data_IF_322910444476
#
_entry.id   IF_322910444476
#
_cell.length_a   1.000
_cell.length_b   1.000
_cell.length_c   1.000
_cell.angle_alpha   90.00
_cell.angle_beta   90.00
_cell.angle_gamma   90.00
#
_symmetry.space_group_name_H-M   'P 1'
#
loop_
_entity.id
_entity.type
_entity.pdbx_description
1 polymer ?
#
# COMPACT_ATOMS: atom_id res chain seq x y z
N UNK A 1 19.76 0.14 -12.84
CA UNK A 1 19.40 -0.99 -12.47
C UNK A 1 19.51 -1.82 -10.97
N UNK A 2 19.81 -1.71 -10.53
CA UNK A 2 20.15 -2.17 -8.82
C UNK A 2 18.32 -1.65 -8.05
N UNK A 3 18.49 -0.06 -7.97
CA UNK A 3 17.58 0.65 -7.69
C UNK A 3 15.96 0.48 -8.37
N UNK A 4 16.12 0.06 -9.88
CA UNK A 4 14.93 -0.25 -10.57
C UNK A 4 14.65 -1.81 -9.81
N UNK A 5 15.06 -2.73 -9.72
CA UNK A 5 15.09 -4.36 -9.23
C UNK A 5 14.33 -3.81 -7.26
N UNK A 6 14.93 -3.10 -6.91
CA UNK A 6 14.58 -2.69 -5.43
C UNK A 6 13.15 -2.16 -5.51
N UNK A 7 12.89 -1.29 -6.29
CA UNK A 7 11.25 -1.42 -6.19
C UNK A 7 10.41 -2.00 -6.59
N UNK A 8 10.56 -3.29 -7.61
CA UNK A 8 9.77 -4.01 -7.72
C UNK A 8 8.57 -4.38 -6.87
N UNK A 9 8.95 -4.87 -5.52
CA UNK A 9 7.90 -5.06 -4.69
C UNK A 9 7.49 -4.13 -4.09
N UNK A 10 7.59 -2.67 -4.35
CA UNK A 10 6.55 -1.74 -3.90
C UNK A 10 5.93 -1.44 -4.92
N UNK A 11 6.39 -1.28 -6.46
CA UNK A 11 5.67 -1.06 -7.46
C UNK A 11 4.49 -2.01 -7.69
N UNK A 12 4.67 -3.43 -7.00
CA UNK A 12 3.42 -5.04 -7.27
C UNK A 12 3.27 -4.81 -5.76
N UNK A 13 3.31 -3.71 -5.05
CA UNK A 13 2.80 -4.12 -3.43
C UNK A 13 1.60 -5.00 -3.71
N UNK A 14 0.21 -4.45 -4.45
CA UNK A 14 -0.94 -4.72 -4.79
C UNK A 14 -1.16 -5.97 -4.63
N UNK A 15 -0.19 -6.13 -5.96
CA UNK A 15 -0.76 -7.96 -6.54
C UNK A 15 -0.19 -9.24 -5.10
N UNK A 16 1.58 -8.31 -4.75
CA UNK A 16 2.15 -9.13 -3.72
C UNK A 16 1.07 -9.55 -2.66
N UNK A 17 0.04 -8.60 -2.29
CA UNK A 17 -1.28 -8.65 -0.94
C UNK A 17 -1.97 -9.33 -1.85
N UNK A 18 -2.30 -9.21 -2.65
CA UNK A 18 -3.55 -10.26 -3.14
C UNK A 18 -2.91 -12.05 -3.16
N UNK A 19 -1.75 -12.02 -3.98
CA UNK A 19 -1.35 -13.23 -3.67
C UNK A 19 -1.14 -13.70 -2.14
N UNK A 20 -0.51 -13.02 -1.59
CA UNK A 20 -0.65 -13.41 0.24
C UNK A 20 -1.35 -13.85 0.83
N UNK A 21 -2.09 -12.94 0.96
CA UNK A 21 -3.42 -12.91 1.99
C UNK A 21 -4.26 -14.50 1.62
N UNK A 22 -4.45 -15.08 0.32
CA UNK A 22 -4.80 -16.36 0.45
C UNK A 22 -3.89 -17.98 1.14
N UNK A 23 -2.60 -17.23 0.70
CA UNK A 23 -1.45 -18.06 1.66
C UNK A 23 -2.31 -18.66 3.28
N UNK A 24 -1.98 -17.74 3.62
CA UNK A 24 -2.87 -17.38 5.09
C UNK A 24 -3.88 -18.20 5.62
N UNK A 25 -4.77 -17.47 4.54
CA UNK A 25 -6.32 -17.29 4.86
C UNK A 25 -7.42 -18.23 4.23
N UNK A 26 -7.05 -19.23 3.26
CA UNK A 26 -7.44 -20.53 2.64
C UNK A 26 -7.21 -21.42 3.45
N UNK A 27 -8.76 -22.41 3.53
CA UNK A 27 -8.55 -23.19 4.88
C UNK A 27 -8.16 -25.18 4.30
N UNK A 28 -7.98 -25.15 2.87
CA UNK A 28 -7.62 -26.16 2.07
C UNK A 28 -7.36 -25.81 0.24
N UNK A 29 -6.42 -26.24 -0.07
CA UNK A 29 -6.07 -26.33 -1.51
C UNK A 29 -5.50 -24.34 -1.71
N UNK A 30 -4.45 -23.89 -1.40
CA UNK A 30 -4.25 -22.96 -0.65
C UNK A 30 -3.87 -22.17 -2.14
N UNK A 31 -3.11 -22.66 -2.63
CA UNK A 31 -1.89 -22.49 -4.24
C UNK A 31 -3.72 -22.13 -5.13
N UNK A 32 -4.71 -22.84 -5.08
CA UNK A 32 -5.69 -22.53 -5.74
C UNK A 32 -5.89 -21.36 -5.56
N UNK A 33 -6.78 -21.27 -4.30
CA UNK A 33 -7.00 -19.86 -3.88
C UNK A 33 -5.94 -18.67 -4.48
N UNK A 34 -4.80 -18.61 -4.40
CA UNK A 34 -3.95 -17.55 -4.42
C UNK A 34 -4.13 -17.42 -6.12
N UNK A 35 -4.73 -18.71 -6.98
CA UNK A 35 -4.70 -18.32 -8.43
C UNK A 35 -6.22 -17.68 -8.75
N UNK A 36 -7.06 -17.63 -8.09
CA UNK A 36 -8.27 -17.97 -7.85
C UNK A 36 -8.55 -16.12 -7.71
N UNK A 37 -7.94 -15.70 -6.33
CA UNK A 37 -7.28 -14.16 -6.28
C UNK A 37 -6.85 -13.62 -6.69
N UNK A 38 -6.06 -13.47 -7.52
CA UNK A 38 -5.07 -13.15 -8.33
C UNK A 38 -5.77 -13.00 -10.05
N UNK A 39 -6.66 -13.84 -10.49
CA UNK A 39 -7.61 -13.61 -11.58
C UNK A 39 -9.08 -12.86 -11.19
N UNK A 40 -9.86 -13.02 -10.18
CA UNK A 40 -10.60 -12.17 -9.54
C UNK A 40 -10.18 -10.58 -9.08
N UNK A 41 -8.91 -10.53 -9.08
CA UNK A 41 -8.34 -9.17 -8.70
C UNK A 41 -8.24 -8.12 -10.49
N UNK A 42 -7.84 -9.13 -11.18
CA UNK A 42 -7.20 -8.37 -12.68
C UNK A 42 -8.89 -8.45 -13.55
N UNK A 43 -9.92 -9.27 -13.25
CA UNK A 43 -11.14 -9.17 -13.60
C UNK A 43 -11.39 -8.01 -12.85
N UNK A 44 -11.62 -7.80 -11.75
CA UNK A 44 -11.96 -5.80 -11.37
C UNK A 44 -11.60 -4.89 -12.01
N UNK A 45 -9.61 -4.69 -11.62
CA UNK A 45 -9.49 -3.85 -12.49
C UNK A 45 -9.70 -3.34 -13.79
N UNK A 46 -9.83 -4.81 -14.90
CA UNK A 46 -10.10 -4.92 -16.14
C UNK A 46 -11.70 -4.29 -16.67
N UNK A 47 -12.60 -4.64 -15.26
CA UNK A 47 -13.75 -3.79 -15.73
C UNK A 47 -13.79 -2.72 -14.70
N UNK A 48 -13.14 -2.16 -14.05
CA UNK A 48 -13.00 -0.76 -13.87
C UNK A 48 -12.35 0.09 -14.68
N UNK A 49 -11.37 -0.08 -15.46
CA UNK A 49 -11.00 0.60 -16.85
C UNK A 49 -11.86 0.20 -17.90
N UNK A 50 -12.69 -0.30 -18.34
CA UNK A 50 -13.46 -0.51 -19.05
C UNK A 50 -14.76 0.22 -18.56
N UNK A 51 -15.03 0.17 -17.43
CA UNK A 51 -16.63 1.51 -16.67
C UNK A 51 -16.07 2.88 -16.74
N UNK A 52 -14.48 3.27 -16.83
CA UNK A 52 -14.10 4.66 -16.79
C UNK A 52 -13.71 5.05 -18.12
N UNK A 53 -13.51 4.33 -19.23
CA UNK A 53 -13.46 4.48 -21.02
C UNK A 53 -14.73 4.41 -21.40
N UNK A 54 -16.02 3.96 -20.88
CA UNK A 54 -17.22 4.12 -21.62
C UNK A 54 -18.30 4.77 -20.43
N UNK A 55 -17.79 5.26 -19.82
CA UNK A 55 -18.47 6.39 -18.88
C UNK A 55 -18.07 7.03 -18.33
N UNK A 56 -18.57 8.29 -17.94
CA UNK A 56 -17.64 9.68 -17.32
C UNK A 56 -17.95 9.51 -15.53
N UNK A 57 -17.17 9.15 -15.22
CA UNK A 57 -17.07 9.56 -13.71
C UNK A 57 -15.99 10.79 -13.05
N UNK A 58 -15.98 11.50 -13.67
CA UNK A 58 -15.01 12.76 -13.39
C UNK A 58 -13.17 12.36 -13.58
N UNK A 59 -12.90 11.32 -14.06
CA UNK A 59 -11.71 10.67 -14.05
C UNK A 59 -11.21 10.90 -15.59
N UNK A 60 -10.22 11.24 -15.94
CA UNK A 60 -9.10 11.30 -17.44
C UNK A 60 -8.46 10.45 -17.19
N UNK A 61 -8.70 9.31 -18.04
CA UNK A 61 -7.70 7.90 -18.55
C UNK A 61 -6.77 8.22 -19.64
N UNK A 62 -6.58 9.81 -20.17
CA UNK A 62 -6.53 9.87 -21.49
C UNK A 62 -4.61 10.18 -20.53
N UNK A 63 -4.35 10.50 -19.66
CA UNK A 63 -2.65 10.64 -19.07
C UNK A 63 -2.54 9.65 -18.38
N UNK A 64 -1.98 8.18 -17.97
CA UNK A 64 -2.49 7.81 -16.85
C UNK A 64 -1.05 7.86 -16.04
N UNK A 65 0.08 8.55 -16.09
CA UNK A 65 1.38 8.39 -15.67
C UNK A 65 1.28 9.57 -15.00
N UNK A 66 0.46 10.91 -15.57
CA UNK A 66 0.62 11.72 -14.62
C UNK A 66 -0.60 12.11 -13.56
N UNK A 67 -1.40 10.95 -14.14
CA UNK A 67 -3.08 11.26 -13.35
C UNK A 67 -3.13 11.28 -11.90
N UNK A 68 -3.45 11.83 -11.03
CA UNK A 68 -3.33 11.29 -9.82
C UNK A 68 -4.69 10.36 -9.14
N UNK A 69 -4.47 9.09 -8.38
CA UNK A 69 -5.39 8.64 -8.51
C UNK A 69 -5.78 7.44 -9.38
N UNK A 70 -4.88 7.46 -10.27
CA UNK A 70 -5.02 5.89 -11.59
C UNK A 70 -3.26 5.84 -11.37
N UNK A 71 -3.61 4.01 -11.15
CA UNK A 71 -1.98 3.35 -11.46
C UNK A 71 -2.10 2.32 -12.25
N UNK A 72 -1.42 1.78 -13.36
CA UNK A 72 -1.46 0.88 -13.81
C UNK A 72 -0.75 -0.55 -12.81
N UNK A 73 -1.89 -1.79 -12.94
CA UNK A 73 -1.52 -2.54 -11.81
C UNK A 73 -1.53 -3.96 -12.96
N UNK A 74 -0.86 -4.58 -13.19
CA UNK A 74 -0.56 -5.62 -13.71
C UNK A 74 -0.59 -5.24 -15.17
N UNK A 75 -0.62 -4.19 -15.90
CA UNK A 75 -0.79 -3.80 -17.16
C UNK A 75 -1.98 -3.82 -17.90
N UNK A 76 -2.79 -3.38 -15.90
CA UNK A 76 -4.05 -2.16 -16.56
C UNK A 76 -4.11 -0.87 -15.83
N UNK A 77 -4.77 -0.03 -16.98
CA UNK A 77 -4.86 1.45 -16.08
C UNK A 77 -6.17 1.34 -15.24
N UNK A 78 -6.20 1.51 -14.24
CA UNK A 78 -7.17 1.38 -13.47
C UNK A 78 -7.15 2.33 -11.97
N UNK A 79 -8.09 2.44 -10.90
CA UNK A 79 -8.15 3.46 -10.17
C UNK A 79 -7.10 2.92 -8.81
N UNK A 80 -6.27 3.76 -8.49
CA UNK A 80 -4.95 3.84 -7.98
C UNK A 80 -5.98 3.30 -6.16
N UNK A 81 -6.48 1.82 -5.80
CA UNK A 81 -6.99 1.81 -4.46
C UNK A 81 -6.27 0.98 -3.49
N UNK A 82 -4.83 1.59 -3.66
CA UNK A 82 -3.72 0.74 -3.14
C UNK A 82 -4.09 -0.53 -2.62
N UNK A 83 -3.52 -0.56 -1.43
CA UNK A 83 -3.91 -1.75 -0.28
C UNK A 83 -5.53 -1.96 0.05
N UNK A 84 -6.21 -1.39 -0.02
CA UNK A 84 -7.55 -1.47 0.07
C UNK A 84 -8.28 -2.52 -0.63
N UNK A 85 -8.25 -1.97 -2.25
CA UNK A 85 -8.38 -3.00 -3.05
C UNK A 85 -8.13 -4.41 -3.20
N UNK A 86 -6.67 -4.32 -2.86
CA UNK A 86 -6.55 -5.40 -2.87
C UNK A 86 -6.98 -6.45 -1.69
N UNK A 87 -6.85 -6.09 -1.00
CA UNK A 87 -7.57 -6.63 0.76
C UNK A 87 -8.37 -7.48 0.01
N UNK A 88 -9.85 -6.31 -0.09
CA UNK A 88 -11.10 -6.51 -0.30
C UNK A 88 -11.15 -7.66 -1.31
N UNK A 89 -10.66 -7.41 -2.29
CA UNK A 89 -10.88 -8.19 -3.49
C UNK A 89 -10.44 -9.74 -3.16
N UNK A 90 -9.22 -9.89 -2.29
CA UNK A 90 -8.79 -11.30 -2.09
C UNK A 90 -9.30 -11.71 -1.01
N UNK A 91 -9.72 -10.98 0.05
CA UNK A 91 -10.78 -11.23 1.48
C UNK A 91 -11.45 -11.99 0.63
N UNK A 92 -11.96 -11.27 -0.34
CA UNK A 92 -13.57 -12.14 -0.96
C UNK A 92 -13.70 -13.35 -1.85
N UNK A 93 -12.51 -13.14 -2.44
CA UNK A 93 -11.93 -13.93 -2.84
C UNK A 93 -11.66 -15.54 -2.35
N UNK A 94 -10.57 -14.86 -1.00
CA UNK A 94 -10.56 -15.98 -0.44
C UNK A 94 -11.82 -16.81 0.68
N UNK A 95 -12.94 -15.96 0.55
CA UNK A 95 -14.79 -15.92 1.36
C UNK A 95 -14.95 -17.30 0.45
N UNK A 96 -14.91 -16.99 -0.86
CA UNK A 96 -15.68 -17.54 -2.18
C UNK A 96 -15.17 -18.81 -2.06
N UNK A 97 -13.46 -18.82 -1.99
CA UNK A 97 -12.96 -20.16 -1.66
C UNK A 97 -13.26 -21.04 -0.68
N UNK A 98 -12.92 -20.83 0.60
CA UNK A 98 -13.74 -21.01 1.50
C UNK A 98 -14.85 -21.92 1.40
N UNK A 99 -16.17 -21.09 1.02
CA UNK A 99 -17.43 -21.32 0.75
C UNK A 99 -17.69 -22.73 -0.28
N UNK A 100 -17.36 -22.54 -1.12
CA UNK A 100 -17.68 -22.62 -2.52
C UNK A 100 -16.35 -23.59 -3.40
N UNK A 101 -15.47 -23.82 -3.03
CA UNK A 101 -14.34 -24.80 -3.74
C UNK A 101 -14.90 -26.23 -4.24
N UNK A 102 -15.71 -27.10 -2.92
CA UNK A 102 -16.03 -28.10 -3.18
C UNK A 102 -17.61 -28.20 -3.24
N UNK A 103 -17.97 -27.21 -3.52
CA UNK A 103 -19.24 -27.23 -3.89
C UNK A 103 -19.60 -28.63 -4.98
N UNK A 104 -20.74 -29.19 -4.80
CA UNK A 104 -21.01 -30.41 -5.81
C UNK A 104 -21.58 -29.54 -7.13
N UNK A 105 -21.28 -29.58 -8.73
CA UNK A 105 -22.38 -28.97 -9.53
C UNK A 105 -23.02 -30.09 -10.10
N UNK A 106 -24.27 -30.10 -10.76
CA UNK A 106 -24.89 -30.77 -11.87
C UNK A 106 -23.66 -31.43 -12.94
N UNK A 107 -23.92 -32.68 -13.22
CA UNK A 107 -23.03 -33.36 -13.74
C UNK A 107 -22.49 -32.18 -15.40
N UNK A 108 -23.73 -32.13 -16.02
CA UNK A 108 -23.26 -31.28 -17.26
C UNK A 108 -22.70 -29.98 -17.01
N UNK A 109 -22.08 -29.24 -15.84
CA UNK A 109 -21.37 -28.21 -15.40
C UNK A 109 -20.24 -28.84 -14.77
N UNK A 110 -20.12 -30.30 -14.40
CA UNK A 110 -18.84 -30.89 -14.09
C UNK A 110 -17.74 -30.54 -14.01
N UNK A 111 -17.24 -30.02 -15.19
CA UNK A 111 -16.45 -29.17 -15.90
C UNK A 111 -15.22 -28.16 -15.04
N UNK A 112 -16.76 -27.45 -14.56
CA UNK A 112 -16.26 -25.90 -13.90
C UNK A 112 -16.48 -25.81 -12.34
N UNK A 113 -16.21 -27.36 -11.71
CA UNK A 113 -15.82 -27.52 -10.39
C UNK A 113 -14.44 -27.28 -9.82
N UNK A 114 -14.33 -26.50 -8.32
CA UNK A 114 -13.41 -26.20 -7.73
C UNK A 114 -13.07 -24.86 -8.43
N UNK A 115 -11.86 -24.45 -8.64
CA UNK A 115 -11.69 -22.77 -8.41
C UNK A 115 -12.06 -22.62 -9.97
N UNK A 116 -12.70 -22.91 -10.95
CA UNK A 116 -12.97 -22.49 -11.96
C UNK A 116 -14.36 -21.93 -11.56
N UNK A 117 -15.26 -22.58 -10.95
CA UNK A 117 -16.78 -21.98 -9.89
C UNK A 117 -16.60 -21.01 -9.07
N UNK A 118 -15.13 -20.88 -8.56
CA UNK A 118 -14.73 -20.00 -7.80
C UNK A 118 -14.76 -18.55 -8.15
N UNK A 119 -13.79 -18.35 -9.47
CA UNK A 119 -13.42 -17.44 -10.31
C UNK A 119 -14.46 -16.71 -11.22
N UNK A 120 -15.93 -17.73 -11.06
CA UNK A 120 -16.85 -18.03 -11.88
C UNK A 120 -17.70 -16.85 -10.91
N UNK A 121 -18.14 -17.49 -10.23
CA UNK A 121 -18.70 -16.28 -8.76
C UNK A 121 -17.67 -14.60 -8.74
N UNK A 122 -16.37 -15.17 -8.58
CA UNK A 122 -15.78 -14.03 -8.44
C UNK A 122 -16.18 -12.75 -9.53
N UNK A 123 -16.21 -13.96 -10.51
CA UNK A 123 -16.27 -12.38 -12.04
C UNK A 123 -17.62 -11.56 -11.75
N UNK A 124 -18.83 -12.58 -11.74
CA UNK A 124 -19.96 -11.98 -11.46
C UNK A 124 -20.16 -10.78 -10.38
N UNK A 125 -19.19 -10.88 -9.18
CA UNK A 125 -19.43 -10.02 -8.11
C UNK A 125 -18.67 -9.22 -8.29
N UNK A 126 -17.77 -9.13 -9.44
CA UNK A 126 -16.42 -8.28 -10.06
C UNK A 126 -17.22 -7.00 -10.51
N UNK A 127 -18.07 -7.42 -11.67
CA UNK A 127 -18.83 -6.35 -11.67
C UNK A 127 -19.64 -5.12 -11.45
N UNK A 128 -20.54 -5.56 -10.18
CA UNK A 128 -20.83 -4.81 -9.32
C UNK A 128 -20.47 -4.23 -9.01
N UNK A 129 -19.06 -4.44 -8.22
CA UNK A 129 -17.87 -4.12 -7.71
C UNK A 129 -16.84 -3.02 -8.00
N UNK A 130 -16.59 -2.88 -9.30
CA UNK A 130 -16.13 -2.21 -9.81
C UNK A 130 -16.93 -0.94 -10.57
N UNK A 131 -18.00 -1.50 -10.51
CA UNK A 131 -19.14 -0.34 -10.99
C UNK A 131 -18.78 0.79 -9.71
N UNK A 132 -19.15 0.01 -8.64
CA UNK A 132 -19.30 0.97 -7.37
C UNK A 132 -17.49 1.67 -6.75
N UNK A 133 -16.60 1.20 -7.40
CA UNK A 133 -15.51 1.45 -6.80
C UNK A 133 -15.09 3.16 -7.90
N UNK A 134 -15.53 2.51 -9.14
CA UNK A 134 -15.53 3.67 -10.11
C UNK A 134 -16.54 4.82 -9.96
N UNK A 135 -17.78 4.61 -9.01
CA UNK A 135 -18.62 5.95 -8.32
C UNK A 135 -18.51 6.47 -7.64
N UNK A 136 -17.35 5.63 -6.47
CA UNK A 136 -17.48 5.88 -4.86
C UNK A 136 -15.91 6.44 -4.81
N UNK A 137 -14.70 5.69 -5.59
CA UNK A 137 -13.42 6.03 -5.45
C UNK A 137 -12.86 7.36 -5.93
N UNK A 138 -13.55 7.94 -7.27
CA UNK A 138 -13.27 9.54 -7.40
C UNK A 138 -13.37 10.34 -5.91
N UNK A 139 -14.78 10.34 -5.45
CA UNK A 139 -14.40 10.86 -3.93
C UNK A 139 -13.69 10.82 -2.71
N UNK A 140 -13.60 9.84 -2.73
CA UNK A 140 -12.42 9.32 -1.88
C UNK A 140 -11.28 9.63 -1.87
N UNK A 141 -11.00 9.90 -3.37
CA UNK A 141 -9.28 10.60 -3.97
C UNK A 141 -9.92 12.11 -3.53
N UNK A 142 -10.62 12.71 -3.95
CA UNK A 142 -10.46 14.12 -3.49
C UNK A 142 -10.58 14.80 -2.09
N UNK A 143 -11.07 13.60 -1.21
CA UNK A 143 -10.95 13.31 -0.21
C UNK A 143 -9.42 13.56 0.30
N UNK A 144 -8.61 12.47 -0.14
CA UNK A 144 -7.28 12.76 0.35
C UNK A 144 -6.45 13.31 -0.40
N UNK A 145 -6.46 13.79 -1.72
CA UNK A 145 -5.87 15.17 -2.27
C UNK A 145 -6.32 16.24 -0.93
N UNK A 146 -7.48 16.60 -0.67
CA UNK A 146 -7.93 17.57 -0.23
C UNK A 146 -7.20 17.54 1.54
N UNK A 147 -7.00 16.49 1.81
CA UNK A 147 -5.83 16.37 3.44
C UNK A 147 -4.56 16.35 3.31
N UNK A 148 -4.48 16.58 1.42
CA UNK A 148 -2.58 16.09 1.45
C UNK A 148 -2.36 17.98 1.28
N UNK A 149 -3.37 18.71 0.49
CA UNK A 149 -2.67 20.00 0.13
C UNK A 149 -3.11 20.84 1.64
N UNK A 150 -4.11 19.89 2.72
CA UNK A 150 -3.75 20.61 3.98
C UNK A 150 -2.79 20.60 4.61
N UNK A 151 -2.33 19.21 4.85
CA UNK A 151 -1.14 18.81 5.77
C UNK A 151 -0.11 19.71 4.62
N UNK A 152 0.38 19.75 3.25
CA UNK A 152 1.73 20.26 2.78
C UNK A 152 1.22 22.33 2.63
N UNK A 153 0.37 22.78 3.32
CA UNK A 153 0.06 24.26 3.26
C UNK A 153 0.09 24.77 4.77
N UNK A 154 0.09 23.71 5.87
CA UNK A 154 0.03 23.97 7.69
C UNK A 154 1.22 23.69 8.17
N UNK A 155 2.44 24.18 7.29
CA UNK A 155 3.67 24.21 8.16
C UNK A 155 3.52 22.87 8.81
N UNK A 156 4.31 23.41 10.33
CA UNK A 156 5.00 22.43 10.85
C UNK A 156 4.26 21.57 11.86
N UNK A 157 2.73 22.11 11.63
CA UNK A 157 1.51 21.49 12.32
C UNK A 157 0.92 20.32 11.27
N UNK A 158 1.74 20.63 9.70
CA UNK A 158 1.01 19.73 8.66
C UNK A 158 1.67 18.23 8.54
N UNK A 159 3.65 18.66 8.94
CA UNK A 159 4.27 17.65 9.25
C UNK A 159 3.73 16.80 10.45
N UNK A 160 3.45 17.45 11.68
CA UNK A 160 3.14 16.50 12.70
C UNK A 160 1.65 16.12 12.68
N UNK A 161 0.57 16.41 11.57
CA UNK A 161 -0.36 15.33 11.01
C UNK A 161 -0.36 14.38 10.49
N UNK A 162 0.87 14.68 9.50
CA UNK A 162 1.11 13.90 8.39
C UNK A 162 2.08 12.13 9.09
N UNK A 163 3.05 12.86 9.85
CA UNK A 163 3.64 11.47 10.93
C UNK A 163 2.62 10.43 11.76
N UNK A 164 1.79 11.32 12.35
CA UNK A 164 0.97 10.70 13.39
C UNK A 164 -0.35 10.31 12.36
N UNK A 165 -0.40 10.11 10.98
CA UNK A 165 -1.39 9.82 10.45
C UNK A 165 -0.75 8.32 9.64
N UNK A 166 0.34 8.54 9.16
CA UNK A 166 1.31 7.07 8.83
C UNK A 166 1.44 6.61 9.80
N UNK A 167 1.74 6.89 11.11
CA UNK A 167 2.28 5.89 12.35
C UNK A 167 1.13 5.21 12.35
N UNK A 168 -0.43 5.46 12.56
CA UNK A 168 -1.65 5.10 12.78
C UNK A 168 -2.26 4.17 11.96
N UNK A 169 -1.96 4.65 10.45
CA UNK A 169 -2.38 3.42 9.14
C UNK A 169 -1.29 2.41 8.58
N UNK A 170 0.09 2.46 9.40
CA UNK A 170 0.69 1.10 9.50
C UNK A 170 0.12 0.01 9.34
N UNK A 171 -0.80 -0.40 10.52
CA UNK A 171 -1.43 -1.92 10.57
C UNK A 171 -2.35 -2.37 9.52
N UNK A 172 -2.69 -1.51 8.74
CA UNK A 172 -3.82 -0.95 8.15
C UNK A 172 -3.01 -1.12 6.29
N UNK A 173 -1.83 -0.62 6.57
CA UNK A 173 -1.23 -0.49 5.21
C UNK A 173 -1.60 0.86 4.18
N UNK A 174 -2.56 1.63 4.82
CA UNK A 174 -3.08 2.14 4.00
C UNK A 174 -1.91 3.79 4.34
N UNK A 175 -1.31 4.01 5.16
CA UNK A 175 -0.12 4.60 5.22
C UNK A 175 0.39 5.02 4.19
N UNK A 176 0.38 4.15 3.01
CA UNK A 176 0.78 4.79 1.77
C UNK A 176 0.22 5.89 0.73
N UNK A 177 -1.33 6.15 1.54
CA UNK A 177 -1.93 7.13 0.83
C UNK A 177 -1.07 8.21 1.09
N UNK A 178 -0.63 8.39 2.24
CA UNK A 178 -0.05 9.54 3.16
C UNK A 178 1.01 9.95 2.84
N UNK A 179 1.70 8.78 2.09
CA UNK A 179 3.27 8.87 2.28
C UNK A 179 4.22 8.92 0.33
N UNK A 180 3.23 8.12 -0.07
CA UNK A 180 3.59 7.97 -1.48
C UNK A 180 3.41 9.52 -2.29
N UNK A 181 2.16 9.89 -1.96
CA UNK A 181 2.11 11.39 -2.97
C UNK A 181 3.17 12.98 -2.22
N UNK A 182 3.50 12.17 -1.36
CA UNK A 182 4.95 13.02 -0.70
C UNK A 182 6.45 13.28 -0.78
N UNK A 183 6.63 11.95 -0.96
CA UNK A 183 7.87 11.15 -1.51
C UNK A 183 7.83 10.90 -2.76
N UNK A 184 7.22 10.82 -3.70
CA UNK A 184 6.99 10.37 -5.22
C UNK A 184 6.02 11.56 -6.10
N UNK A 185 4.74 11.57 -5.49
CA UNK A 185 3.96 12.32 -6.32
C UNK A 185 3.98 14.01 -6.45
N UNK A 186 3.58 15.27 -6.32
CA UNK A 186 3.83 16.58 -6.33
C UNK A 186 2.58 16.68 -5.10
N UNK A 187 2.57 16.24 -3.74
CA UNK A 187 2.02 16.98 -2.54
C UNK A 187 2.43 17.80 -1.73
N UNK A 188 3.72 18.12 -1.97
CA UNK A 188 4.81 19.18 -1.55
C UNK A 188 5.82 19.79 -2.42
N UNK A 189 6.45 19.04 -3.55
CA UNK A 189 7.38 19.40 -4.43
C UNK A 189 6.68 18.74 -5.49
N UNK A 190 7.02 19.94 -6.87
CA UNK A 190 6.59 19.00 -8.33
C UNK A 190 7.81 17.69 -8.35
N UNK A 191 7.05 16.67 -8.60
CA UNK A 191 8.16 15.60 -8.77
C UNK A 191 8.31 14.46 -7.39
N UNK A 192 7.88 15.01 -6.26
CA UNK A 192 7.93 14.39 -5.23
C UNK A 192 9.58 14.97 -4.20
N UNK A 193 9.44 14.47 -2.78
CA UNK A 193 10.59 15.10 -1.79
C UNK A 193 11.92 14.48 -2.35
N UNK A 194 12.15 12.76 -2.93
CA UNK A 194 13.00 11.71 -2.64
C UNK A 194 13.85 12.82 -3.64
N UNK A 195 12.94 12.85 -5.21
CA UNK A 195 13.83 13.30 -6.69
C UNK A 195 14.18 14.71 -6.43
N UNK A 196 13.18 15.81 -5.54
CA UNK A 196 13.87 17.12 -4.83
C UNK A 196 15.13 17.11 -4.43
N UNK A 197 15.58 16.26 -3.11
CA UNK A 197 16.44 15.93 -2.17
C UNK A 197 17.36 15.61 -2.98
N UNK A 198 17.53 14.66 -3.98
CA UNK A 198 18.29 14.24 -4.70
C UNK A 198 19.25 15.13 -5.75
N UNK A 199 18.29 15.77 -6.35
CA UNK A 199 18.71 16.80 -7.38
C UNK A 199 19.26 18.22 -6.74
N UNK A 200 18.77 18.80 -5.51
CA UNK A 200 19.08 19.93 -4.91
C UNK A 200 20.30 19.18 -3.41
N UNK A 201 20.90 18.50 -3.24
CA UNK A 201 21.39 17.75 -2.73
C UNK A 201 22.79 18.09 -2.30
N UNK A 202 23.56 18.74 -3.65
CA UNK A 202 24.97 19.84 -3.43
C UNK A 202 24.29 20.94 -2.75
N UNK A 203 23.22 21.67 -2.98
CA UNK A 203 23.17 22.86 -2.67
C UNK A 203 22.58 22.85 -0.91
N UNK A 204 21.45 21.74 -0.75
CA UNK A 204 21.06 22.01 0.62
C UNK A 204 22.42 21.63 1.78
N UNK A 205 23.30 20.70 1.19
CA UNK A 205 24.94 20.48 1.74
C UNK A 205 25.37 21.92 2.16
N UNK A 206 25.75 22.53 0.88
CA UNK A 206 26.55 23.72 0.49
C UNK A 206 25.54 25.05 1.52
N UNK A 207 24.49 24.80 2.08
CA UNK A 207 24.02 25.75 2.71
C UNK A 207 24.43 25.77 3.84
N UNK A 208 24.98 27.97 4.72
CA UNK A 208 25.42 27.58 5.51
C UNK A 208 24.04 28.22 6.65
N UNK A 209 23.53 28.29 6.35
CA UNK A 209 21.76 28.68 7.30
C UNK A 209 21.06 27.37 7.69
N UNK A 210 19.92 27.45 8.02
CA UNK A 210 18.58 26.45 8.36
C UNK A 210 17.99 25.60 6.68
N UNK A 211 18.42 24.66 7.03
CA UNK A 211 18.07 23.55 5.58
C UNK A 211 16.02 24.13 5.35
N UNK A 212 15.61 24.84 6.74
CA UNK A 212 14.04 24.86 6.70
C UNK A 212 14.00 26.22 5.86
N UNK A 213 14.76 26.94 5.81
CA UNK A 213 14.75 28.40 4.85
C UNK A 213 15.14 28.01 3.14
N UNK A 214 15.75 27.16 2.86
CA UNK A 214 15.91 26.92 1.70
C UNK A 214 14.73 25.68 1.13
N UNK A 215 14.92 24.53 2.29
CA UNK A 215 14.10 23.22 1.93
C UNK A 215 12.69 23.18 3.39
N UNK A 216 11.78 24.07 3.28
CA UNK A 216 10.98 23.93 4.19
C UNK A 216 10.02 22.55 4.37
N UNK A 217 9.98 22.03 3.22
CA UNK A 217 9.20 20.94 3.03
C UNK A 217 9.69 19.68 3.05
N UNK A 218 10.87 19.63 3.47
CA UNK A 218 12.05 18.62 3.73
C UNK A 218 11.79 17.82 5.46
N UNK A 219 10.61 18.99 6.13
CA UNK A 219 9.69 18.77 7.54
C UNK A 219 9.49 17.21 7.24
N UNK A 220 8.30 16.87 6.17
CA UNK A 220 7.77 15.77 5.53
C UNK A 220 8.72 14.85 5.06
N UNK A 221 9.91 14.51 5.54
CA UNK A 221 11.22 13.80 5.29
C UNK A 221 11.97 12.95 6.34
N UNK A 222 11.25 13.85 7.94
CA UNK A 222 12.01 13.72 9.07
C UNK A 222 11.19 12.50 9.88
N UNK A 223 10.18 11.95 9.21
CA UNK A 223 9.51 10.91 9.14
C UNK A 223 10.57 9.37 9.84
N UNK A 224 11.36 9.68 8.41
CA UNK A 224 12.39 8.81 8.38
C UNK A 224 13.53 8.55 9.70
N UNK A 225 13.34 9.85 10.36
CA UNK A 225 14.44 9.70 11.31
C UNK A 225 13.81 8.87 12.99
N UNK A 226 12.72 8.97 12.82
CA UNK A 226 12.03 7.91 13.62
C UNK A 226 11.90 6.47 13.27
N UNK A 227 12.46 5.84 12.17
CA UNK A 227 12.91 4.82 12.10
C UNK A 227 14.14 4.12 12.50
N UNK A 228 14.88 5.36 12.85
CA UNK A 228 16.36 5.15 13.77
C UNK A 228 16.25 5.18 14.96
N UNK A 229 15.45 5.78 15.62
CA UNK A 229 15.31 6.54 16.82
C UNK A 229 14.18 5.49 18.07
N UNK A 230 13.49 5.20 17.04
CA UNK A 230 12.30 4.33 17.57
C UNK A 230 12.55 3.44 18.19
N UNK A 231 13.16 2.35 16.89
CA UNK A 231 12.97 0.97 17.24
C UNK A 231 14.15 0.61 18.75
N UNK A 232 15.24 1.97 18.93
CA UNK A 232 16.02 1.63 19.68
C UNK A 232 15.41 1.90 21.12
N UNK A 233 14.75 3.29 20.78
CA UNK A 233 13.82 3.31 22.32
C UNK A 233 12.92 2.36 22.90
N UNK A 234 11.93 1.55 21.76
CA UNK A 234 11.46 1.12 22.35
C UNK A 234 11.79 -0.76 22.57
N UNK A 235 12.53 -0.62 21.43
CA UNK A 235 13.78 -2.27 21.99
C UNK A 235 14.22 -2.12 23.24
N UNK A 236 14.91 -0.79 23.63
CA UNK A 236 15.53 -0.71 25.36
C UNK A 236 14.61 -0.72 26.23
N UNK A 237 13.06 -0.17 25.94
CA UNK A 237 12.34 -0.42 27.10
C UNK A 237 11.45 -1.57 27.08
N UNK A 238 11.49 -2.29 25.90
CA UNK A 238 10.96 -4.14 26.30
C UNK A 238 12.15 -4.89 26.84
N UNK A 239 13.43 -4.77 25.92
CA UNK A 239 14.19 -5.35 27.09
C UNK A 239 14.03 -4.71 28.97
N UNK A 240 14.40 -3.78 29.15
CA UNK A 240 14.60 -3.23 30.20
C UNK A 240 13.23 -3.49 31.59
N UNK A 241 12.21 -3.75 30.97
CA UNK A 241 10.90 -4.36 31.28
C UNK A 241 10.47 -5.70 31.30
N UNK A 242 11.35 -6.88 30.36
CA UNK A 242 11.76 -7.94 30.32
C UNK A 242 11.89 -8.75 31.66
N UNK A 243 11.05 -9.68 31.54
CA UNK A 243 11.22 -10.58 32.56
C UNK A 243 12.75 -11.41 32.69
N UNK A 244 13.14 -11.60 34.16
CA UNK A 244 14.55 -11.75 34.18
C UNK A 244 15.02 -12.89 33.50
N UNK A 245 14.09 -14.31 33.50
CA UNK A 245 13.78 -15.81 32.65
C UNK A 245 13.78 -15.50 30.92
N UNK A 246 13.17 -14.32 30.72
CA UNK A 246 13.49 -14.19 29.30
C UNK A 246 13.90 -13.08 28.68
N UNK A 247 14.79 -12.19 29.77
CA UNK A 247 15.85 -11.06 29.08
C UNK A 247 16.49 -11.64 27.74
N UNK A 248 17.34 -12.81 27.74
CA UNK A 248 18.29 -13.24 26.74
C UNK A 248 17.39 -13.47 25.25
N UNK A 249 15.93 -13.91 25.41
CA UNK A 249 15.08 -14.30 24.36
C UNK A 249 14.66 -12.89 23.77
N UNK A 250 14.09 -11.89 24.38
CA UNK A 250 13.93 -10.47 23.88
C UNK A 250 14.85 -9.87 23.51
N UNK A 251 16.10 -9.98 23.49
CA UNK A 251 17.68 -9.83 23.41
C UNK A 251 17.55 -9.93 22.28
N UNK A 252 16.86 -10.80 21.99
CA UNK A 252 17.66 -11.57 20.92
C UNK A 252 16.54 -11.30 19.28
N UNK A 253 14.93 -11.14 20.03
CA UNK A 253 14.24 -10.77 19.33
C UNK A 253 14.48 -8.79 18.90
N UNK A 254 14.32 -8.40 20.04
CA UNK A 254 14.47 -6.86 19.84
C UNK A 254 16.30 -6.33 18.57
N UNK A 255 17.29 -6.77 19.05
CA UNK A 255 18.31 -6.14 18.32
C UNK A 255 18.25 -6.97 17.10
N UNK A 256 17.92 -7.62 16.23
CA UNK A 256 18.23 -7.75 14.97
C UNK A 256 16.62 -7.15 13.60
N UNK A 257 15.75 -7.20 14.95
CA UNK A 257 14.23 -6.17 14.44
C UNK A 257 14.72 -4.90 14.64
N UNK A 258 15.40 -3.99 15.59
CA UNK A 258 15.85 -2.59 15.46
C UNK A 258 17.04 -2.50 14.31
N UNK A 259 17.78 -3.47 14.67
CA UNK A 259 18.68 -3.32 13.56
C UNK A 259 18.13 -3.47 12.30
N UNK A 260 17.61 -4.11 11.78
CA UNK A 260 17.18 -3.87 10.00
C UNK A 260 16.11 -2.90 10.08
N UNK A 261 15.17 -2.23 10.83
CA UNK A 261 14.65 -0.73 11.09
C UNK A 261 15.72 0.26 10.83
N UNK A 262 16.90 0.14 11.63
CA UNK A 262 17.56 1.15 11.41
C UNK A 262 18.27 0.98 10.06
N UNK A 263 18.92 0.07 9.67
CA UNK A 263 19.70 -0.23 8.19
C UNK A 263 18.86 -0.09 7.22
N UNK A 264 17.74 -0.31 6.98
CA UNK A 264 16.50 -0.92 5.97
C UNK A 264 15.51 0.16 5.47
N UNK A 265 15.79 0.77 7.20
CA UNK A 265 14.10 1.78 6.93
C UNK A 265 12.73 1.24 7.22
N UNK A 266 12.90 -0.31 7.43
CA UNK A 266 11.34 -0.84 7.70
C UNK A 266 11.59 -1.26 8.94
N UNK A 267 10.44 -0.21 9.21
CA UNK A 267 9.71 -0.44 11.04
C UNK A 267 8.74 -1.56 11.45
N UNK A 268 8.10 -2.03 10.44
CA UNK A 268 7.13 -3.66 10.68
C UNK A 268 7.43 -4.29 11.33
N UNK A 269 8.81 -4.72 11.51
CA UNK A 269 9.22 -6.04 12.09
C UNK A 269 9.00 -5.61 13.64
N UNK A 270 8.80 -4.08 13.92
CA UNK A 270 8.77 -4.06 15.10
C UNK A 270 7.63 -3.80 15.77
N UNK A 271 6.74 -3.48 15.29
CA UNK A 271 5.49 -3.43 15.35
C UNK A 271 4.96 -4.35 15.40
N UNK A 272 5.28 -5.56 14.86
CA UNK A 272 4.44 -7.10 15.13
C UNK A 272 5.55 -8.17 16.54
#
# INVERSE_FOLDING_TARGET
MIESGGWTVFDHMELLFVIGLPIGLAKKAQARAVMESFVIYMIWNTNINYILNTWNFGVDMSNVEDAIGIKEIGGVATLDTNLIGALLISGLAVYLHNRFFDTPLPEWLGIFSGSSFVVMLGFFMAIPLAFLTAWIWPSIQDVISQLQGFMASSGTAGVGIYVFLQRLLIPTGLHHFINQPFEFGPAAVEGGLLNYWFENLSEIAAFDGSIREIFPQGGFMLQNASMFFFPIGIGAAFVATSKPEKWKKTMALVIPTAATAMIAGITEPSYF
#
